data_IF_687120606207
#
_entry.id   IF_687120606207
#
_cell.length_a   1.000
_cell.length_b   1.000
_cell.length_c   1.000
_cell.angle_alpha   90.00
_cell.angle_beta   90.00
_cell.angle_gamma   90.00
#
_symmetry.space_group_name_H-M   'P 1'
#
loop_
_entity.id
_entity.type
_entity.pdbx_description
1 polymer ?
#
# COMPACT_ATOMS: atom_id res chain seq x y z
N UNK A 1 19.70 -22.16 1.48
CA UNK A 1 18.75 -21.21 2.68
C UNK A 1 18.15 -19.65 2.55
N UNK A 2 19.04 -19.11 1.55
CA UNK A 2 18.80 -17.41 1.23
C UNK A 2 16.87 -17.86 0.79
N UNK A 3 16.74 -18.62 -0.19
CA UNK A 3 14.77 -18.37 -0.21
C UNK A 3 14.55 -18.97 0.44
N UNK A 4 14.60 -19.80 1.24
CA UNK A 4 13.53 -21.13 2.04
C UNK A 4 13.43 -20.35 3.63
N UNK A 5 14.27 -19.63 4.01
CA UNK A 5 13.94 -19.09 5.93
C UNK A 5 12.85 -17.87 5.37
N UNK A 6 13.24 -16.87 4.35
CA UNK A 6 12.17 -15.46 4.26
C UNK A 6 10.84 -16.73 3.85
N UNK A 7 10.58 -17.70 2.64
CA UNK A 7 8.99 -18.18 2.81
C UNK A 7 8.81 -18.58 3.84
N UNK A 8 9.18 -19.30 4.77
CA UNK A 8 8.58 -19.85 5.73
C UNK A 8 8.18 -19.11 6.92
N UNK A 9 9.24 -17.70 6.96
CA UNK A 9 8.56 -16.77 7.81
C UNK A 9 7.31 -15.84 7.07
N UNK A 10 7.41 -15.72 6.02
CA UNK A 10 6.01 -15.21 5.33
C UNK A 10 5.29 -15.72 5.55
N UNK A 11 5.02 -17.64 5.28
CA UNK A 11 3.72 -18.19 6.00
C UNK A 11 3.27 -18.09 7.23
N UNK A 12 4.40 -18.00 8.27
CA UNK A 12 3.97 -18.27 9.67
C UNK A 12 3.29 -16.98 10.08
N UNK A 13 3.84 -15.76 9.67
CA UNK A 13 3.49 -14.27 9.81
C UNK A 13 2.20 -13.30 9.35
N UNK A 14 1.84 -14.78 8.08
CA UNK A 14 0.68 -14.24 7.93
C UNK A 14 -0.81 -14.47 8.76
N UNK A 15 -0.42 -15.46 9.81
CA UNK A 15 -1.61 -15.47 10.38
C UNK A 15 -1.66 -14.37 11.57
N UNK A 16 -0.47 -14.23 12.20
CA UNK A 16 -0.68 -12.97 13.51
C UNK A 16 -0.60 -11.55 13.28
N UNK A 17 -0.47 -11.39 11.68
CA UNK A 17 -0.66 -9.76 10.95
C UNK A 17 -2.31 -9.56 10.92
N UNK A 18 -2.23 -7.95 10.92
CA UNK A 18 -3.56 -7.64 10.70
C UNK A 18 -3.97 -7.94 8.72
N UNK A 19 -5.10 -7.21 8.71
CA UNK A 19 -5.89 -7.46 7.45
C UNK A 19 -4.52 -6.80 6.15
N UNK A 20 -3.76 -6.20 6.51
CA UNK A 20 -3.31 -5.42 5.60
C UNK A 20 -1.81 -6.34 5.58
N UNK A 21 -1.18 -6.35 6.79
CA UNK A 21 -0.03 -6.85 7.00
C UNK A 21 -0.10 -8.81 6.16
N UNK A 22 -1.36 -9.20 6.88
CA UNK A 22 -1.82 -10.54 6.25
C UNK A 22 -1.65 -10.56 4.35
N UNK A 23 -2.29 -9.40 3.43
CA UNK A 23 -1.97 -9.28 2.08
C UNK A 23 -0.66 -9.19 2.07
N UNK A 24 0.09 -8.59 2.32
CA UNK A 24 1.52 -8.50 1.89
C UNK A 24 2.50 -9.28 2.08
N UNK A 25 2.32 -10.08 3.15
CA UNK A 25 3.45 -11.29 3.68
C UNK A 25 3.05 -13.07 2.79
N UNK A 26 1.07 -12.66 2.07
CA UNK A 26 1.00 -13.66 1.69
C UNK A 26 1.50 -13.28 0.29
N UNK A 27 2.05 -11.92 -0.24
CA UNK A 27 1.77 -11.68 -1.75
C UNK A 27 3.56 -12.17 -1.85
N UNK A 28 4.13 -11.86 -0.41
CA UNK A 28 5.68 -12.09 -0.60
C UNK A 28 5.35 -13.74 -0.63
N UNK A 29 5.01 -14.38 0.27
CA UNK A 29 4.97 -15.68 0.04
C UNK A 29 4.60 -16.47 -1.61
N UNK A 30 3.97 -15.87 -2.10
CA UNK A 30 4.18 -16.75 -3.37
C UNK A 30 5.07 -15.82 -4.57
N UNK A 31 5.09 -14.97 -4.08
CA UNK A 31 6.34 -14.60 -5.09
C UNK A 31 8.11 -15.47 -4.95
N UNK A 32 8.18 -15.70 -3.71
CA UNK A 32 9.18 -16.41 -2.80
C UNK A 32 8.87 -17.86 -3.41
N UNK A 33 7.45 -18.32 -3.11
CA UNK A 33 7.24 -19.68 -3.57
C UNK A 33 7.50 -19.81 -5.10
N UNK A 34 7.51 -19.22 -5.87
CA UNK A 34 7.50 -19.61 -7.03
C UNK A 34 8.57 -19.64 -7.84
N UNK A 35 9.26 -18.87 -6.90
CA UNK A 35 11.53 -18.39 -7.39
C UNK A 35 12.05 -20.01 -6.95
N UNK A 36 11.27 -20.64 -6.08
CA UNK A 36 11.89 -21.63 -4.93
C UNK A 36 11.43 -23.15 -5.76
N UNK A 37 10.31 -23.12 -6.37
CA UNK A 37 9.67 -24.14 -7.17
C UNK A 37 10.77 -24.01 -8.94
N UNK A 38 10.45 -22.77 -9.48
CA UNK A 38 11.86 -22.52 -10.59
C UNK A 38 12.58 -23.50 -10.17
N UNK A 39 13.65 -23.12 -8.75
CA UNK A 39 15.17 -23.63 -8.93
C UNK A 39 15.54 -24.62 -8.35
N UNK A 40 14.18 -25.86 -7.81
CA UNK A 40 13.87 -27.03 -7.58
C UNK A 40 13.41 -27.45 -9.01
N UNK A 41 12.75 -27.21 -10.19
CA UNK A 41 12.13 -27.68 -11.40
C UNK A 41 14.14 -27.28 -11.86
N UNK A 42 14.56 -26.58 -12.18
CA UNK A 42 16.14 -26.07 -12.56
C UNK A 42 17.08 -27.45 -12.34
N UNK A 43 16.91 -27.83 -10.85
CA UNK A 43 17.85 -28.63 -10.18
C UNK A 43 17.25 -30.28 -11.03
N UNK A 44 16.13 -30.61 -11.07
CA UNK A 44 14.96 -31.89 -11.61
C UNK A 44 15.81 -31.96 -12.94
N UNK A 45 15.41 -31.26 -14.07
CA UNK A 45 16.63 -30.64 -14.96
C UNK A 45 17.46 -31.58 -15.19
N UNK A 46 18.65 -30.80 -14.84
CA UNK A 46 20.23 -30.77 -14.80
C UNK A 46 20.05 -32.98 -14.29
N UNK A 47 19.84 -33.11 -13.35
CA UNK A 47 19.53 -34.55 -13.15
C UNK A 47 19.38 -35.41 -13.95
N UNK A 48 18.05 -35.11 -14.58
CA UNK A 48 17.12 -35.75 -15.94
C UNK A 48 18.59 -35.89 -17.32
N UNK A 49 18.60 -34.58 -17.41
CA UNK A 49 19.34 -34.40 -18.58
C UNK A 49 20.70 -35.12 -18.84
N UNK A 50 21.63 -35.51 -17.43
CA UNK A 50 22.42 -36.24 -16.92
C UNK A 50 22.55 -37.74 -17.07
N UNK A 51 21.47 -38.26 -17.09
CA UNK A 51 20.90 -39.16 -17.34
C UNK A 51 21.12 -40.04 -15.87
N UNK A 52 21.13 -39.23 -14.53
CA UNK A 52 21.30 -40.18 -13.68
C UNK A 52 20.26 -40.74 -12.74
N UNK A 53 19.09 -40.34 -13.32
CA UNK A 53 17.63 -40.65 -13.03
C UNK A 53 17.58 -41.81 -13.52
N UNK A 54 16.57 -42.81 -12.92
CA UNK A 54 16.12 -43.81 -13.57
C UNK A 54 14.90 -43.30 -14.26
N UNK A 55 14.05 -44.16 -15.23
CA UNK A 55 13.26 -43.75 -16.40
C UNK A 55 12.12 -43.43 -15.66
N UNK A 56 11.73 -44.24 -14.47
CA UNK A 56 10.50 -44.02 -13.88
C UNK A 56 10.40 -42.49 -13.05
N UNK A 57 11.45 -42.31 -12.59
CA UNK A 57 11.37 -41.01 -11.39
C UNK A 57 11.73 -39.81 -12.27
N UNK A 58 12.10 -39.77 -13.19
CA UNK A 58 11.69 -38.47 -14.90
C UNK A 58 10.59 -38.53 -14.61
N UNK A 59 9.58 -39.59 -15.14
CA UNK A 59 7.98 -39.56 -15.36
C UNK A 59 7.29 -39.27 -13.91
N UNK A 60 7.84 -39.37 -12.91
CA UNK A 60 7.42 -39.28 -11.38
C UNK A 60 7.39 -37.65 -11.18
N UNK A 61 8.71 -36.83 -11.97
CA UNK A 61 9.21 -36.17 -11.56
C UNK A 61 8.45 -34.59 -12.36
N UNK A 62 7.69 -35.07 -13.77
CA UNK A 62 7.49 -33.96 -14.36
C UNK A 62 5.96 -33.66 -14.09
N UNK A 63 5.58 -35.30 -12.93
CA UNK A 63 4.43 -35.10 -12.87
C UNK A 63 3.80 -34.22 -11.69
N UNK A 64 4.91 -34.67 -10.16
CA UNK A 64 4.71 -34.62 -9.06
C UNK A 64 5.40 -33.19 -8.88
N UNK A 65 6.23 -32.60 -9.28
CA UNK A 65 7.21 -31.28 -9.32
C UNK A 65 5.66 -30.23 -9.26
N UNK A 66 5.42 -29.80 -10.31
CA UNK A 66 4.20 -28.73 -10.59
C UNK A 66 2.84 -29.31 -9.52
N UNK A 67 2.57 -30.36 -9.16
CA UNK A 67 1.37 -30.52 -8.08
C UNK A 67 2.46 -30.62 -6.56
N UNK A 68 2.82 -30.53 -6.52
CA UNK A 68 3.91 -30.44 -5.03
C UNK A 68 3.89 -28.91 -4.87
N UNK A 69 3.68 -28.17 -6.22
CA UNK A 69 3.93 -26.62 -5.74
C UNK A 69 2.22 -26.14 -5.47
N UNK A 70 0.99 -26.62 -6.16
CA UNK A 70 -0.03 -26.88 -5.88
C UNK A 70 -0.75 -27.48 -4.56
N UNK A 71 -0.06 -28.48 -4.25
CA UNK A 71 -0.62 -28.78 -3.37
C UNK A 71 0.29 -28.20 -1.53
N UNK A 72 1.35 -27.07 -1.46
CA UNK A 72 2.13 -26.43 -0.82
C UNK A 72 1.24 -25.40 -0.58
N UNK A 73 0.56 -24.71 -1.99
CA UNK A 73 -0.17 -23.14 -1.98
C UNK A 73 -1.90 -24.19 -1.38
N UNK A 74 -2.26 -24.98 -1.97
CA UNK A 74 -3.41 -25.70 -1.23
C UNK A 74 -3.42 -25.97 0.21
N UNK A 75 -2.46 -26.61 0.91
CA UNK A 75 -2.03 -26.39 2.33
C UNK A 75 -1.81 -25.29 2.78
N UNK A 76 -0.99 -24.25 2.29
CA UNK A 76 -1.74 -22.58 3.18
C UNK A 76 -2.47 -22.21 3.19
N UNK A 77 -3.79 -22.37 2.41
CA UNK A 77 -4.91 -21.83 2.30
C UNK A 77 -5.75 -22.44 2.96
N UNK A 78 -5.59 -23.47 3.36
CA UNK A 78 -6.22 -24.69 4.17
C UNK A 78 -5.80 -24.06 5.78
N UNK A 79 -4.32 -24.11 5.99
CA UNK A 79 -3.96 -23.48 7.16
C UNK A 79 -4.09 -22.41 7.73
N UNK A 80 -4.83 -21.68 7.12
CA UNK A 80 -5.15 -19.87 7.63
C UNK A 80 -6.57 -20.37 7.78
N UNK A 81 -7.28 -21.10 7.28
CA UNK A 81 -9.30 -21.00 7.08
C UNK A 81 -9.42 -22.32 8.55
N UNK A 82 -8.93 -23.67 8.68
CA UNK A 82 -9.35 -24.33 9.72
C UNK A 82 -8.78 -25.43 9.87
N UNK A 83 -8.08 -26.08 8.93
CA UNK A 83 -7.45 -27.28 9.33
C UNK A 83 -6.39 -27.64 10.50
N UNK A 84 -5.68 -27.14 10.88
CA UNK A 84 -4.46 -27.05 12.06
C UNK A 84 -3.61 -26.89 11.86
N UNK A 85 -2.84 -26.54 12.87
CA UNK A 85 -0.67 -26.61 12.47
C UNK A 85 0.06 -26.97 11.54
N UNK A 86 -0.63 -28.69 12.02
CA UNK A 86 0.21 -28.91 11.05
C UNK A 86 0.05 -29.17 9.40
N UNK A 87 -1.09 -28.48 8.88
CA UNK A 87 -0.58 -28.32 7.09
C UNK A 87 0.52 -27.54 7.45
N UNK A 88 1.00 -26.75 8.18
CA UNK A 88 2.64 -25.62 8.11
C UNK A 88 3.52 -26.70 7.28
N UNK A 89 3.51 -27.75 7.83
CA UNK A 89 4.44 -28.65 7.68
C UNK A 89 4.74 -29.03 6.12
N UNK A 90 3.75 -28.85 5.24
CA UNK A 90 3.54 -29.37 4.01
C UNK A 90 4.45 -28.34 3.34
N UNK A 91 4.58 -27.29 3.35
CA UNK A 91 5.06 -25.78 2.38
C UNK A 91 6.71 -26.08 3.03
N UNK A 92 6.47 -26.37 4.42
CA UNK A 92 8.32 -26.30 4.94
C UNK A 92 8.71 -27.61 4.47
N UNK A 93 8.47 -29.01 4.66
CA UNK A 93 9.25 -30.01 4.67
C UNK A 93 9.04 -30.73 3.11
N UNK A 94 8.28 -30.28 1.89
CA UNK A 94 8.01 -30.40 0.76
C UNK A 94 9.44 -30.11 0.19
N UNK A 95 9.32 -28.59 0.03
CA UNK A 95 10.71 -28.11 -0.79
C UNK A 95 11.74 -28.81 -1.00
N UNK A 96 12.55 -29.25 1.29
CA UNK A 96 13.12 -29.74 1.57
C UNK A 96 13.53 -30.90 1.05
N UNK A 97 12.58 -31.95 0.90
CA UNK A 97 12.29 -33.13 0.54
C UNK A 97 12.57 -33.52 -1.37
N UNK A 98 12.05 -32.82 -1.91
CA UNK A 98 12.58 -32.42 -3.36
C UNK A 98 13.90 -32.03 -3.60
N UNK A 99 14.39 -30.92 -3.13
CA UNK A 99 15.75 -30.56 -3.06
C UNK A 99 16.78 -31.71 -2.77
N UNK A 100 16.43 -32.45 -1.50
CA UNK A 100 17.30 -33.59 -1.12
C UNK A 100 17.02 -34.50 -2.32
N UNK A 101 15.93 -34.80 -2.49
CA UNK A 101 16.01 -36.33 -3.63
C UNK A 101 16.51 -35.28 -4.85
N UNK A 102 16.43 -34.59 -5.31
CA UNK A 102 16.89 -34.17 -6.55
C UNK A 102 18.74 -33.80 -6.40
N UNK A 103 18.93 -33.93 -4.91
CA UNK A 103 20.59 -33.69 -4.90
C UNK A 103 20.88 -35.47 -4.95
N UNK A 104 20.82 -36.03 -4.29
CA UNK A 104 20.59 -38.04 -3.95
C UNK A 104 20.83 -38.43 -5.72
N UNK A 105 20.02 -37.53 -6.45
CA UNK A 105 19.87 -38.31 -7.94
C UNK A 105 20.85 -37.93 -8.57
N UNK A 106 21.67 -37.18 -7.89
CA UNK A 106 22.88 -36.33 -8.84
C UNK A 106 24.40 -36.86 -8.46
N UNK A 107 24.44 -37.15 -7.06
CA UNK A 107 25.39 -38.06 -6.72
C UNK A 107 25.22 -39.41 -7.20
N UNK A 108 25.80 -39.93 -8.06
CA UNK A 108 25.77 -41.47 -8.65
C UNK A 108 27.16 -41.95 -7.26
N UNK A 109 28.31 -41.38 -6.75
CA UNK A 109 28.51 -42.04 -5.97
C UNK A 109 27.87 -42.42 -4.76
N UNK A 110 26.96 -41.68 -4.10
CA UNK A 110 26.11 -42.12 -3.24
C UNK A 110 24.84 -43.11 -3.14
N UNK A 111 24.85 -43.65 -4.84
CA UNK A 111 23.89 -45.10 -4.97
C UNK A 111 23.95 -46.31 -4.52
N UNK A 112 26.08 -46.11 -3.97
CA UNK A 112 26.35 -47.43 -3.34
C UNK A 112 25.66 -47.39 -1.68
N UNK A 113 25.77 -46.45 -1.02
CA UNK A 113 25.41 -46.47 0.20
C UNK A 113 23.78 -45.83 0.62
N UNK A 114 23.33 -45.48 -0.26
CA UNK A 114 21.98 -45.44 -0.55
C UNK A 114 21.40 -45.95 -1.78
N UNK A 115 20.83 -47.28 -1.35
CA UNK A 115 20.63 -47.75 -2.86
C UNK A 115 19.06 -47.04 -3.30
N UNK A 116 19.13 -47.51 -4.64
CA UNK A 116 18.12 -46.20 -5.19
C UNK A 116 16.41 -47.05 -5.06
N UNK A 117 16.76 -48.27 -4.79
CA UNK A 117 15.29 -49.14 -4.16
C UNK A 117 14.78 -47.89 -3.14
N UNK A 118 14.92 -48.13 -2.24
CA UNK A 118 14.71 -47.55 -1.03
C UNK A 118 14.38 -46.45 -0.68
N UNK A 119 15.79 -45.98 -1.05
CA UNK A 119 15.90 -44.08 -0.97
C UNK A 119 14.38 -43.73 -1.73
N UNK A 120 14.11 -44.22 -3.42
CA UNK A 120 13.04 -43.56 -3.53
C UNK A 120 12.10 -44.16 -3.56
N UNK A 121 11.70 -44.98 -2.58
CA UNK A 121 10.83 -45.58 -1.92
C UNK A 121 10.79 -44.98 -0.36
N UNK A 122 11.42 -44.42 0.32
CA UNK A 122 11.26 -43.17 1.34
C UNK A 122 10.94 -42.19 1.07
N UNK A 123 11.87 -41.83 0.32
CA UNK A 123 11.89 -39.88 -0.30
C UNK A 123 10.39 -39.85 -1.17
N UNK A 124 10.25 -40.70 -2.07
CA UNK A 124 9.30 -40.52 -3.02
C UNK A 124 7.53 -40.65 -2.48
N UNK A 125 8.10 -41.54 -1.50
CA UNK A 125 6.55 -41.88 -0.76
C UNK A 125 6.22 -40.83 0.26
N UNK A 126 7.33 -39.96 0.62
CA UNK A 126 6.76 -38.99 1.47
C UNK A 126 6.68 -37.88 0.81
N UNK A 127 7.60 -37.60 -0.11
CA UNK A 127 6.79 -36.50 -1.39
C UNK A 127 5.16 -36.62 -2.18
N UNK A 128 4.96 -37.67 -2.06
CA UNK A 128 3.84 -38.41 -3.01
C UNK A 128 2.61 -37.85 -1.51
N UNK A 129 2.98 -38.44 -0.19
CA UNK A 129 2.03 -38.26 0.81
C UNK A 129 1.42 -36.45 1.26
N UNK A 130 3.21 -35.95 1.11
CA UNK A 130 2.47 -34.88 1.11
C UNK A 130 2.23 -33.70 0.55
N UNK A 131 2.24 -34.23 -1.53
CA UNK A 131 1.40 -33.79 -2.29
C UNK A 131 -0.18 -34.18 -2.17
N UNK A 132 -0.63 -35.13 -2.10
CA UNK A 132 -2.25 -36.00 -2.15
C UNK A 132 -2.61 -35.35 -1.36
N UNK A 133 -2.12 -35.93 0.18
CA UNK A 133 -3.12 -35.46 1.27
C UNK A 133 -3.48 -33.77 1.16
N UNK A 134 -3.20 -32.48 1.07
CA UNK A 134 -3.52 -31.55 0.99
C UNK A 134 -4.75 -31.13 -0.33
N UNK A 135 -4.37 -31.39 -1.28
CA UNK A 135 -5.00 -31.77 -2.63
C UNK A 135 -6.56 -32.23 -2.17
N UNK A 136 -6.42 -33.73 -1.67
CA UNK A 136 -7.70 -34.19 -0.80
C UNK A 136 -8.63 -33.53 -0.52
N UNK A 137 -7.53 -32.77 0.69
CA UNK A 137 -8.69 -31.69 1.70
C UNK A 137 -9.13 -30.70 1.55
N UNK A 138 -8.72 -30.28 0.26
CA UNK A 138 -8.93 -28.87 -0.32
C UNK A 138 -10.06 -29.34 -1.39
N UNK A 139 -9.86 -30.81 -2.16
CA UNK A 139 -11.26 -30.77 -2.80
C UNK A 139 -11.96 -30.77 -2.31
N UNK A 140 -12.01 -31.75 -0.47
CA UNK A 140 -12.96 -31.58 -0.17
C UNK A 140 -14.18 -30.89 0.42
N UNK A 141 -13.11 -29.58 0.90
CA UNK A 141 -13.76 -27.89 1.21
C UNK A 141 -14.41 -27.43 0.14
N UNK A 142 -14.11 -27.65 -1.14
CA UNK A 142 -14.50 -27.16 -2.34
C UNK A 142 -15.48 -27.78 -2.93
N UNK A 143 -15.89 -28.90 -2.40
CA UNK A 143 -17.52 -29.59 -2.72
C UNK A 143 -18.77 -28.50 -2.29
N UNK A 144 -19.36 -28.76 -2.92
CA UNK A 144 -20.75 -27.85 -2.61
C UNK A 144 -21.54 -28.21 -1.40
N UNK A 145 -21.62 -27.21 -0.28
CA UNK A 145 -22.71 -27.62 0.80
C UNK A 145 -22.90 -26.41 0.77
N UNK A 146 -24.63 -26.44 0.62
CA UNK A 146 -25.76 -25.39 0.74
C UNK A 146 -25.53 -24.64 2.27
N UNK A 147 -25.09 -24.99 2.99
CA UNK A 147 -25.40 -24.64 4.33
C UNK A 147 -23.97 -24.10 4.60
N UNK A 148 -23.04 -24.37 4.44
CA UNK A 148 -21.69 -23.50 4.06
C UNK A 148 -22.26 -22.31 3.49
N UNK A 149 -22.53 -22.03 2.18
CA UNK A 149 -23.16 -21.13 1.43
C UNK A 149 -24.04 -20.44 1.80
N UNK A 150 -24.84 -20.43 2.54
CA UNK A 150 -26.12 -20.41 3.05
C UNK A 150 -25.28 -19.34 4.53
N UNK A 151 -24.46 -19.92 5.36
CA UNK A 151 -24.11 -19.21 6.41
C UNK A 151 -22.86 -17.91 5.76
N UNK A 152 -22.70 -18.32 4.84
CA UNK A 152 -21.29 -17.20 4.18
C UNK A 152 -22.67 -16.05 3.41
N UNK A 153 -23.48 -16.44 3.35
CA UNK A 153 -24.35 -15.56 2.17
C UNK A 153 -24.99 -14.56 3.44
N UNK A 154 -25.36 -15.03 4.86
CA UNK A 154 -25.95 -14.49 5.52
C UNK A 154 -24.67 -13.73 6.18
N UNK A 155 -23.64 -14.06 6.30
CA UNK A 155 -22.64 -12.79 7.06
C UNK A 155 -22.27 -11.89 6.18
N UNK A 156 -22.24 -12.56 4.72
CA UNK A 156 -21.79 -11.67 3.40
C UNK A 156 -23.12 -9.94 4.30
N UNK A 157 -24.69 -10.65 3.99
CA UNK A 157 -25.72 -9.64 3.92
C UNK A 157 -25.72 -8.80 5.57
N UNK A 158 -25.16 -9.58 6.77
CA UNK A 158 -25.02 -8.74 7.84
C UNK A 158 -23.71 -7.70 7.56
N UNK A 159 -22.73 -7.71 6.93
CA UNK A 159 -21.39 -7.00 6.31
C UNK A 159 -22.11 -5.48 5.77
N UNK A 160 -22.74 -6.14 4.53
CA UNK A 160 -23.67 -5.00 3.66
C UNK A 160 -24.41 -4.53 4.86
N UNK A 161 -25.52 -4.51 5.10
CA UNK A 161 -26.30 -4.12 6.32
C UNK A 161 -25.66 -3.03 7.39
N UNK A 162 -24.32 -3.71 7.87
CA UNK A 162 -23.53 -2.65 8.44
C UNK A 162 -23.27 -1.61 7.80
N UNK A 163 -22.31 -1.77 6.86
CA UNK A 163 -21.94 -0.63 6.02
C UNK A 163 -22.69 0.10 5.53
N UNK A 164 -24.09 -0.43 4.76
CA UNK A 164 -24.94 0.86 4.53
C UNK A 164 -25.32 1.68 6.32
N UNK A 165 -25.59 0.71 6.78
CA UNK A 165 -25.52 2.08 8.46
C UNK A 165 -24.61 2.87 8.38
N UNK A 166 -23.61 2.22 8.57
CA UNK A 166 -22.39 3.43 8.63
C UNK A 166 -22.47 4.55 7.85
N UNK A 167 -22.38 4.13 6.44
CA UNK A 167 -22.63 5.15 5.34
C UNK A 167 -23.48 6.09 5.97
N UNK A 168 -24.92 5.70 6.21
CA UNK A 168 -26.14 6.68 6.16
C UNK A 168 -25.77 7.13 7.77
N UNK A 169 -25.33 6.84 8.69
CA UNK A 169 -24.70 7.84 9.39
C UNK A 169 -23.98 8.73 9.72
N UNK A 170 -23.11 8.09 9.10
CA UNK A 170 -21.44 9.25 8.39
C UNK A 170 -22.54 10.24 7.50
N UNK A 171 -23.28 10.12 6.51
CA UNK A 171 -23.94 10.92 5.55
C UNK A 171 -25.11 11.62 6.56
N UNK A 172 -25.63 10.96 7.60
CA UNK A 172 -26.56 12.08 8.35
C UNK A 172 -25.58 13.27 9.46
N UNK A 173 -24.65 12.48 9.85
CA UNK A 173 -23.71 13.47 11.13
C UNK A 173 -23.37 14.93 9.95
N UNK A 174 -22.59 14.34 8.58
CA UNK A 174 -22.14 15.55 7.93
C UNK A 174 -22.78 16.61 7.36
N UNK A 175 -24.45 15.66 7.07
CA UNK A 175 -25.63 16.84 7.03
C UNK A 175 -25.95 17.55 8.33
N UNK A 176 -25.63 16.75 8.97
CA UNK A 176 -26.29 17.70 10.40
C UNK A 176 -25.19 18.89 11.18
N UNK A 177 -23.53 18.08 11.13
CA UNK A 177 -22.93 19.12 10.77
C UNK A 177 -23.06 20.44 9.97
N UNK A 178 -23.25 20.49 8.80
CA UNK A 178 -23.46 21.62 7.60
C UNK A 178 -24.48 22.26 8.00
N UNK A 179 -25.73 21.34 8.57
CA UNK A 179 -27.30 22.59 8.73
C UNK A 179 -27.14 23.65 10.19
N UNK A 180 -25.86 23.06 10.71
CA UNK A 180 -25.59 24.61 11.70
C UNK A 180 -24.43 25.03 11.25
N UNK A 181 -24.41 24.96 10.05
CA UNK A 181 -22.66 26.29 9.40
C UNK A 181 -23.69 26.99 8.92
N UNK A 182 -23.31 28.39 9.47
CA UNK A 182 -24.02 29.20 8.44
C UNK A 182 -23.12 31.10 8.24
N UNK A 183 -23.63 32.39 8.02
CA UNK A 183 -22.72 33.79 7.95
C UNK A 183 -22.22 33.76 9.53
N UNK A 184 -22.59 33.31 10.10
CA UNK A 184 -21.81 33.76 11.70
C UNK A 184 -21.42 32.55 12.44
N UNK A 185 -20.37 31.48 11.79
CA UNK A 185 -19.82 30.41 11.79
C UNK A 185 -18.45 31.09 11.04
N UNK A 186 -17.31 30.08 11.77
CA UNK A 186 -16.56 31.17 11.83
C UNK A 186 -15.49 30.15 10.61
N UNK A 187 -14.74 30.82 9.76
CA UNK A 187 -14.33 30.46 8.25
C UNK A 187 -13.20 28.66 8.46
N UNK A 188 -12.92 28.49 9.97
CA UNK A 188 -12.07 27.05 10.63
C UNK A 188 -13.03 26.25 10.58
N UNK A 189 -14.70 26.50 10.55
CA UNK A 189 -15.59 25.28 10.85
C UNK A 189 -15.54 24.48 9.23
N UNK A 190 -15.16 25.20 8.05
CA UNK A 190 -15.31 24.98 6.78
C UNK A 190 -13.87 24.20 6.03
N UNK A 191 -12.65 24.05 6.60
CA UNK A 191 -11.37 24.19 6.51
C UNK A 191 -11.19 22.47 5.77
N UNK A 192 -11.81 21.34 7.00
CA UNK A 192 -11.46 20.32 6.57
C UNK A 192 -12.35 19.65 4.99
N UNK A 193 -13.23 20.21 5.28
CA UNK A 193 -14.18 20.29 3.02
C UNK A 193 -13.63 21.38 2.47
N UNK A 194 -12.94 22.34 2.74
CA UNK A 194 -12.46 23.09 1.52
C UNK A 194 -11.35 22.92 0.54
N UNK A 195 -10.63 22.02 0.73
CA UNK A 195 -9.65 21.34 0.23
C UNK A 195 -9.95 20.75 -1.47
N UNK A 196 -9.58 20.95 -2.61
CA UNK A 196 -10.22 20.53 -4.13
C UNK A 196 -9.80 18.84 -3.74
N UNK A 197 -11.22 18.12 -3.60
CA UNK A 197 -11.48 17.03 -3.98
C UNK A 197 -12.23 16.02 -3.10
N UNK A 198 -12.09 17.11 -1.28
CA UNK A 198 -13.07 16.66 -0.86
C UNK A 198 -14.37 16.24 -1.03
N UNK A 199 -15.11 15.48 -0.41
CA UNK A 199 -16.74 15.15 -0.65
C UNK A 199 -17.55 16.41 -0.62
N UNK A 200 -17.60 17.43 0.34
CA UNK A 200 -18.40 18.63 0.17
C UNK A 200 -17.50 19.58 -0.13
N UNK A 201 -16.88 19.75 -0.85
CA UNK A 201 -15.86 20.60 -1.52
C UNK A 201 -16.77 22.06 -2.10
N UNK A 202 -17.98 21.65 -3.14
CA UNK A 202 -18.67 22.75 -3.17
C UNK A 202 -19.29 23.46 -2.31
N UNK A 203 -20.09 22.42 -1.43
CA UNK A 203 -20.95 22.81 -0.22
C UNK A 203 -20.43 24.36 0.70
N UNK A 204 -19.08 23.68 1.02
CA UNK A 204 -18.25 24.10 2.04
C UNK A 204 -17.60 25.22 1.60
N UNK A 205 -17.22 24.98 -0.05
CA UNK A 205 -16.27 26.78 -0.30
C UNK A 205 -18.06 27.67 -0.89
N UNK A 206 -18.92 27.38 -0.88
CA UNK A 206 -19.87 28.30 -1.10
C UNK A 206 -20.88 29.03 0.34
N UNK A 207 -20.94 27.80 1.42
CA UNK A 207 -20.88 28.38 2.43
C UNK A 207 -19.85 29.38 3.42
N UNK A 208 -18.73 28.98 2.97
CA UNK A 208 -17.07 29.98 3.32
C UNK A 208 -17.00 31.17 3.12
N UNK A 209 -18.03 31.18 1.76
CA UNK A 209 -17.93 32.70 1.00
C UNK A 209 -18.89 33.68 1.95
N UNK A 210 -20.13 32.86 2.17
CA UNK A 210 -20.97 33.90 3.00
C UNK A 210 -20.63 34.25 4.57
N UNK A 211 -19.47 33.39 5.17
CA UNK A 211 -19.16 33.85 6.70
C UNK A 211 -18.71 35.51 7.08
N UNK A 212 -19.36 36.05 7.50
CA UNK A 212 -19.25 37.41 7.48
C UNK A 212 -17.24 38.13 8.28
N UNK A 213 -17.07 37.24 9.27
CA UNK A 213 -15.41 37.18 9.48
C UNK A 213 -14.74 36.24 8.82
N UNK A 214 -15.28 36.11 7.73
CA UNK A 214 -14.18 35.37 6.64
C UNK A 214 -12.40 36.08 6.45
N UNK A 215 -12.37 37.57 6.20
CA UNK A 215 -11.10 37.78 6.13
C UNK A 215 -10.38 37.98 7.43
N UNK A 216 -10.62 38.47 8.81
CA UNK A 216 -10.74 38.28 9.78
C UNK A 216 -9.51 37.29 10.47
N UNK A 217 -10.80 35.68 10.08
CA UNK A 217 -10.65 34.47 10.27
C UNK A 217 -9.01 33.66 9.48
N UNK A 218 -9.32 34.49 7.80
CA UNK A 218 -8.46 34.13 7.49
C UNK A 218 -7.40 34.24 7.65
N UNK A 219 -6.90 35.77 7.78
CA UNK A 219 -5.38 36.37 8.94
C UNK A 219 -5.60 35.96 9.97
N UNK A 220 -6.23 35.47 10.66
CA UNK A 220 -5.93 34.96 11.67
C UNK A 220 -5.05 32.95 11.72
N UNK A 221 -6.30 32.48 10.67
CA UNK A 221 -5.40 31.02 10.19
C UNK A 221 -4.23 31.25 9.75
N UNK A 222 -3.69 32.40 8.74
CA UNK A 222 -2.16 32.51 8.11
C UNK A 222 -1.52 32.31 9.39
N UNK A 223 -1.54 33.57 10.62
CA UNK A 223 -1.03 33.54 11.95
C UNK A 223 -0.71 32.31 12.70
N UNK A 224 -1.87 31.49 12.15
CA UNK A 224 -1.80 29.97 13.06
C UNK A 224 -1.15 29.23 12.43
N UNK A 225 -0.25 29.46 11.17
CA UNK A 225 0.86 28.38 10.18
C UNK A 225 -0.17 27.57 9.50
N UNK A 226 -1.53 27.64 9.14
CA UNK A 226 -2.85 26.84 8.50
C UNK A 226 -2.45 27.69 6.98
N UNK A 227 -1.42 28.03 6.72
CA UNK A 227 -1.46 28.44 4.69
C UNK A 227 -2.02 27.39 4.48
N UNK A 228 -1.32 25.53 4.33
CA UNK A 228 -1.97 25.04 3.42
C UNK A 228 -3.32 24.61 3.57
N UNK A 229 -4.25 24.67 4.43
CA UNK A 229 -5.62 24.56 5.11
C UNK A 229 -6.62 25.61 4.03
N UNK A 230 -5.70 26.85 3.46
CA UNK A 230 -6.13 28.11 3.13
C UNK A 230 -5.72 27.84 1.59
N UNK A 231 -5.40 26.98 0.55
CA UNK A 231 -5.44 26.60 -0.26
C UNK A 231 -6.36 27.22 -1.63
N UNK A 232 -7.78 27.38 -0.77
CA UNK A 232 -8.40 28.20 -1.68
C UNK A 232 -8.89 29.48 -1.34
N UNK A 233 -7.94 30.13 -0.93
CA UNK A 233 -7.90 31.45 -0.31
C UNK A 233 -8.62 32.58 -1.25
N UNK A 234 -8.10 32.43 -2.54
CA UNK A 234 -8.28 33.23 -3.40
C UNK A 234 -10.24 33.31 -3.94
N UNK A 235 -10.64 31.90 -3.88
CA UNK A 235 -12.21 31.10 -4.09
C UNK A 235 -12.97 32.08 -2.88
N UNK A 236 -12.62 32.53 -1.55
CA UNK A 236 -13.34 33.38 -0.51
C UNK A 236 -13.85 34.38 -0.75
N UNK A 237 -13.73 35.14 -1.17
CA UNK A 237 -14.46 35.96 -1.75
C UNK A 237 -14.10 37.50 -0.88
N UNK A 238 -12.62 37.30 -0.48
CA UNK A 238 -12.14 38.39 0.03
C UNK A 238 -11.05 39.15 -0.33
N UNK A 239 -11.14 40.44 -0.09
CA UNK A 239 -10.06 41.31 -0.61
C UNK A 239 -8.77 41.20 -0.44
N UNK A 240 -7.87 41.17 -1.76
CA UNK A 240 -6.67 40.85 -1.22
C UNK A 240 -5.64 41.63 -0.68
N UNK A 241 -5.87 43.20 -0.40
CA UNK A 241 -4.84 43.66 0.33
C UNK A 241 -5.58 43.68 1.25
N UNK A 242 -6.17 42.99 1.84
CA UNK A 242 -6.77 43.13 3.27
C UNK A 242 -5.90 41.56 3.84
N UNK A 243 -5.52 40.37 3.27
CA UNK A 243 -4.59 39.35 3.32
C UNK A 243 -3.32 39.87 3.38
N UNK A 244 -2.61 40.81 2.19
CA UNK A 244 -1.20 40.24 1.71
C UNK A 244 0.33 40.34 2.84
N UNK A 245 -0.46 41.42 4.23
CA UNK A 245 0.72 41.15 4.70
C UNK A 245 1.00 39.90 5.57
N UNK A 246 -0.26 38.87 5.84
CA UNK A 246 -0.70 38.11 6.60
C UNK A 246 -0.09 36.67 6.04
N UNK A 247 -0.29 37.13 4.57
CA UNK A 247 -0.32 35.51 3.42
C UNK A 247 1.53 35.56 3.56
N UNK A 248 2.15 37.09 3.37
CA UNK A 248 3.83 37.04 2.66
C UNK A 248 3.77 36.23 4.08
N UNK A 249 3.77 36.70 5.46
CA UNK A 249 4.57 36.20 6.84
C UNK A 249 3.93 34.93 6.75
N UNK A 250 2.93 34.51 6.67
CA UNK A 250 2.72 33.13 6.51
C UNK A 250 3.54 32.32 5.55
N UNK A 251 3.91 32.87 4.13
CA UNK A 251 4.53 31.89 3.07
C UNK A 251 6.15 32.06 3.71
N UNK A 252 6.05 33.33 4.05
CA UNK A 252 7.77 33.52 4.60
C UNK A 252 8.02 32.07 5.79
N UNK A 253 7.01 31.82 6.70
CA UNK A 253 7.40 31.00 7.59
C UNK A 253 6.90 29.83 7.20
N UNK A 254 6.62 29.00 5.71
CA UNK A 254 6.28 28.11 5.03
C UNK A 254 7.70 27.91 4.58
N UNK A 255 8.29 28.71 3.84
CA UNK A 255 9.54 28.65 3.05
C UNK A 255 10.69 28.10 3.78
N UNK A 256 10.78 28.70 4.98
CA UNK A 256 11.91 28.43 6.24
C UNK A 256 11.39 27.11 6.64
N UNK A 257 10.29 26.55 6.57
CA UNK A 257 10.35 25.20 6.62
C UNK A 257 11.11 23.93 5.90
N UNK A 258 11.35 24.25 4.08
CA UNK A 258 11.71 23.65 3.47
C UNK A 258 13.35 23.77 3.63
N UNK A 259 13.94 22.79 4.48
CA UNK A 259 14.84 22.56 5.01
C UNK A 259 15.82 21.14 5.45
N UNK A 260 16.55 20.56 4.81
CA UNK A 260 17.43 19.05 4.89
C UNK A 260 17.38 18.84 6.43
N UNK A 261 17.15 19.68 7.29
CA UNK A 261 16.90 19.28 8.53
C UNK A 261 15.96 18.44 8.93
N UNK A 262 14.86 18.74 8.66
CA UNK A 262 13.49 17.95 8.71
C UNK A 262 13.54 16.96 7.68
N UNK A 263 12.56 16.05 7.78
CA UNK A 263 12.34 14.58 7.34
C UNK A 263 10.93 14.85 6.35
N UNK A 264 10.44 15.61 6.49
CA UNK A 264 9.24 16.68 5.78
C UNK A 264 9.19 17.35 4.58
N UNK A 265 10.82 17.77 4.22
CA UNK A 265 11.29 18.98 3.75
C UNK A 265 10.43 18.66 2.21
N UNK A 266 10.68 17.95 1.73
CA UNK A 266 10.08 17.61 0.16
C UNK A 266 8.71 17.84 0.29
N UNK A 267 7.77 16.99 1.18
CA UNK A 267 6.16 17.29 1.33
C UNK A 267 5.45 18.95 1.36
N UNK A 268 6.14 19.19 1.91
CA UNK A 268 6.19 20.90 2.63
C UNK A 268 6.52 21.84 1.21
N UNK A 269 7.56 21.38 0.13
CA UNK A 269 7.86 21.50 -1.21
C UNK A 269 6.62 21.49 -2.20
N UNK A 270 5.80 20.36 -2.13
CA UNK A 270 4.84 19.91 -2.45
C UNK A 270 3.73 20.76 -2.17
N UNK A 271 3.33 20.75 -0.50
CA UNK A 271 2.07 21.46 -0.34
C UNK A 271 2.23 23.03 -0.64
N UNK A 272 3.51 23.45 -0.51
CA UNK A 272 3.76 24.94 -1.33
C UNK A 272 3.05 25.31 -2.63
N UNK A 273 3.63 24.38 -3.57
CA UNK A 273 3.00 24.14 -4.76
C UNK A 273 1.28 24.10 -4.82
N UNK A 274 0.29 23.97 -4.00
CA UNK A 274 -1.03 23.66 -3.92
C UNK A 274 -1.33 25.40 -3.72
N UNK A 275 -0.02 26.36 -3.31
CA UNK A 275 -0.52 27.85 -2.98
C UNK A 275 -0.53 28.50 -4.23
N UNK A 276 0.14 27.97 -5.32
CA UNK A 276 0.35 28.46 -6.68
C UNK A 276 -0.75 29.38 -6.88
N UNK A 277 -1.72 29.12 -6.86
CA UNK A 277 -3.63 29.92 -7.44
C UNK A 277 -3.39 31.06 -6.68
N UNK A 278 -3.31 31.03 -5.30
CA UNK A 278 -3.22 32.36 -4.57
C UNK A 278 -2.21 32.74 -4.41
N UNK A 279 -0.82 32.77 -4.69
CA UNK A 279 0.41 33.48 -4.89
C UNK A 279 -0.09 34.11 -6.20
N UNK A 280 -0.13 33.83 -7.89
CA UNK A 280 -0.91 34.47 -8.57
C UNK A 280 -1.76 35.43 -8.91
N UNK A 281 -2.82 35.21 -7.83
CA UNK A 281 -4.05 35.63 -7.41
C UNK A 281 -3.41 37.29 -6.55
N UNK A 282 -2.39 37.01 -5.83
CA UNK A 282 -2.23 37.99 -4.90
C UNK A 282 -0.96 39.02 -5.05
N UNK A 283 -0.31 38.41 -6.51
CA UNK A 283 0.64 39.38 -7.09
C UNK A 283 0.34 39.93 -8.39
N UNK A 284 -0.80 39.03 -8.86
CA UNK A 284 -1.72 40.19 -9.90
C UNK A 284 -2.84 41.03 -9.51
N UNK A 285 -2.58 41.78 -8.18
CA UNK A 285 -3.39 42.28 -7.45
C UNK A 285 -2.68 43.19 -6.73
N UNK A 286 -0.94 43.30 -6.78
CA UNK A 286 -0.46 44.30 -6.10
C UNK A 286 0.12 44.04 -5.35
N UNK A 287 -0.10 42.69 -4.17
CA UNK A 287 0.50 42.45 -3.20
C UNK A 287 2.16 42.04 -3.47
N UNK A 288 2.94 42.70 -2.77
CA UNK A 288 4.26 42.83 -3.09
C UNK A 288 4.72 41.06 -1.58
N UNK A 289 4.91 40.09 -2.53
CA UNK A 289 5.55 38.47 -2.10
C UNK A 289 6.86 38.64 -2.82
N UNK A 290 7.62 39.75 -3.10
CA UNK A 290 9.07 39.05 -3.91
C UNK A 290 10.38 38.84 -3.15
N UNK A 291 10.43 39.12 -1.91
CA UNK A 291 10.99 38.47 -0.95
C UNK A 291 11.11 36.75 -0.63
N UNK A 292 9.46 36.75 0.01
CA UNK A 292 9.25 34.83 0.46
C UNK A 292 9.35 34.14 -0.49
N UNK A 293 8.92 34.96 -2.04
CA UNK A 293 8.71 33.63 -2.88
C UNK A 293 10.26 33.39 -3.66
N UNK A 294 11.18 34.52 -3.27
CA UNK A 294 13.03 34.49 -3.85
C UNK A 294 13.18 32.99 -2.39
N UNK A 295 13.06 33.67 -1.46
CA UNK A 295 13.80 32.81 -0.32
C UNK A 295 13.12 31.18 -0.54
N UNK A 296 11.94 30.90 -1.16
CA UNK A 296 11.21 29.54 -1.33
C UNK A 296 11.73 28.93 -2.51
N UNK A 297 11.74 29.93 -3.61
CA UNK A 297 12.34 29.34 -4.75
C UNK A 297 13.94 28.97 -4.31
N UNK A 298 14.59 29.42 -3.94
CA UNK A 298 15.78 29.23 -3.26
C UNK A 298 16.38 27.96 -2.18
N UNK A 299 15.50 27.86 -1.48
CA UNK A 299 15.47 26.38 -0.54
C UNK A 299 14.78 25.20 -1.17
N UNK A 300 13.98 25.46 -2.06
CA UNK A 300 12.93 24.34 -3.48
C UNK A 300 14.73 23.83 -4.04
N UNK A 301 15.47 24.65 -4.84
CA UNK A 301 16.67 23.60 -5.34
C UNK A 301 17.70 23.61 -4.54
N UNK A 302 17.45 24.21 -3.30
CA UNK A 302 18.39 23.91 -2.47
C UNK A 302 18.20 22.33 -1.82
N UNK A 303 17.14 21.85 -2.10
CA UNK A 303 16.57 20.63 -1.50
C UNK A 303 16.19 19.38 -2.21
N UNK A 304 16.07 19.90 -3.49
CA UNK A 304 15.82 18.37 -4.64
C UNK A 304 16.81 19.27 -6.05
N UNK A 305 16.93 18.13 -6.87
CA UNK A 305 17.03 18.29 -8.38
C UNK A 305 16.30 17.85 -9.08
N UNK A 306 15.29 17.45 -8.68
CA UNK A 306 14.26 17.03 -9.79
C UNK A 306 13.47 18.44 -10.77
N UNK A 307 13.61 17.84 -11.71
CA UNK A 307 13.16 18.50 -13.15
C UNK A 307 12.01 19.96 -12.40
N UNK A 308 11.01 18.72 -12.14
CA UNK A 308 9.41 19.50 -11.64
C UNK A 308 9.57 20.49 -11.00
N UNK A 309 10.30 19.98 -9.56
CA UNK A 309 11.11 21.22 -8.36
C UNK A 309 11.45 22.64 -8.98
N UNK A 310 12.46 22.41 -10.34
CA UNK A 310 13.10 23.32 -10.43
C UNK A 310 12.22 23.99 -11.26
N UNK A 311 11.50 23.71 -11.72
CA UNK A 311 10.39 24.84 -12.79
C UNK A 311 9.29 24.92 -11.51
N UNK A 312 9.04 24.28 -10.64
CA UNK A 312 8.43 25.21 -9.53
C UNK A 312 8.99 26.07 -9.20
N UNK A 313 10.28 26.11 -8.75
CA UNK A 313 10.81 27.48 -8.09
C UNK A 313 11.28 28.64 -9.46
N UNK A 314 11.44 27.91 -10.11
CA UNK A 314 11.32 28.97 -11.44
C UNK A 314 10.26 29.86 -11.68
N UNK A 315 8.75 28.96 -11.45
CA UNK A 315 7.76 29.80 -11.53
C UNK A 315 7.36 30.73 -10.02
N UNK A 316 7.84 30.31 -8.85
CA UNK A 316 7.76 31.25 -8.05
C UNK A 316 8.41 32.59 -7.95
N UNK A 317 9.84 32.35 -8.58
CA UNK A 317 10.80 33.68 -9.68
C UNK A 317 10.28 34.35 -9.99
N UNK A 318 9.51 33.77 -11.12
CA UNK A 318 9.00 34.92 -12.25
C UNK A 318 8.00 35.47 -11.00
N UNK A 319 6.89 34.84 -10.56
CA UNK A 319 5.82 35.53 -9.94
C UNK A 319 6.36 36.38 -8.56
N UNK A 320 7.77 36.39 -8.38
CA UNK A 320 7.72 37.51 -7.53
C UNK A 320 8.52 38.55 -8.05
N UNK A 321 8.65 38.81 -10.02
CA UNK A 321 9.08 39.66 -10.47
C UNK A 321 7.98 40.48 -10.85
N UNK A 322 7.11 40.12 -10.70
CA UNK A 322 5.95 40.97 -11.30
C UNK A 322 5.58 41.84 -10.55
N UNK A 323 5.20 43.21 -10.99
CA UNK A 323 5.05 44.61 -10.43
C UNK A 323 3.95 44.65 -9.54
#
# INVERSE_FOLDING_TARGET
MLLYGPFIANVLTARSSDLAGRGMSLGFAVIQGLVLWIVLASMFAIAVLRGAMPSYATAAAIVFLPLSAIAAASAMGLYNDRYGDWLAVVPALLPLLLALYAFWARMVGWHNTLPPVPTTAILGGAIVVLTIVPLVLTTIEYMPNPEREAAQAAERKTWEEQEKKRVEEADAADAARFAKLGPDSHLRDYLEDLPPGAMHHRQALAGARLVKTRTADAVQLLGEDRLDDLSQLRALDIEPSAVCAAYRDALQAEAAKIAKTRSDYISVAIDLERQLPNIEWLTGKGCDLSGPLSDAANRVRSVSDSERLTEFADQLMALGKRP
#
